data_IF_679508985562
#
_entry.id   IF_679508985562
#
_cell.length_a   1.000
_cell.length_b   1.000
_cell.length_c   1.000
_cell.angle_alpha   90.00
_cell.angle_beta   90.00
_cell.angle_gamma   90.00
#
_symmetry.space_group_name_H-M   'P 1'
#
loop_
_entity.id
_entity.type
_entity.pdbx_description
1 polymer ?
#
# COMPACT_ATOMS: atom_id res chain seq x y z
N UNK A 1 48.70 -34.66 25.29
CA UNK A 1 47.76 -34.97 26.46
C UNK A 1 47.04 -33.69 26.75
N UNK A 2 45.68 -33.44 26.42
CA UNK A 2 44.80 -32.78 26.51
C UNK A 2 44.25 -32.46 26.01
N UNK A 3 42.92 -32.87 26.20
CA UNK A 3 41.60 -32.50 25.32
C UNK A 3 40.52 -30.80 25.90
N UNK A 4 39.86 -30.87 25.32
CA UNK A 4 38.78 -30.32 25.55
C UNK A 4 37.26 -31.13 24.55
N UNK A 5 36.80 -31.54 25.73
CA UNK A 5 35.40 -31.26 25.49
C UNK A 5 33.99 -30.99 24.67
N UNK A 6 33.46 -31.87 24.15
CA UNK A 6 32.16 -32.33 23.65
C UNK A 6 30.95 -31.20 23.89
N UNK A 7 30.64 -30.66 22.99
CA UNK A 7 29.78 -29.46 22.76
C UNK A 7 28.49 -30.53 21.93
N UNK A 8 27.74 -30.48 22.50
CA UNK A 8 26.23 -31.15 21.50
C UNK A 8 25.53 -30.38 20.91
N UNK A 9 25.62 -30.52 19.74
CA UNK A 9 24.46 -29.93 18.44
C UNK A 9 23.23 -30.30 18.89
N UNK A 10 22.18 -29.28 19.63
CA UNK A 10 20.40 -30.01 19.93
C UNK A 10 20.06 -29.32 18.22
N UNK A 11 19.80 -30.28 17.28
CA UNK A 11 19.58 -30.03 16.05
C UNK A 11 17.72 -30.06 16.75
N UNK A 12 17.06 -28.82 16.83
CA UNK A 12 15.57 -29.02 16.49
C UNK A 12 15.17 -29.08 14.94
N UNK A 13 14.59 -29.59 14.34
CA UNK A 13 14.09 -29.32 12.75
C UNK A 13 13.22 -28.31 13.14
N UNK A 14 13.42 -27.19 12.15
CA UNK A 14 12.55 -26.00 12.55
C UNK A 14 11.55 -26.51 11.26
N UNK A 15 10.02 -26.81 11.04
CA UNK A 15 8.94 -26.73 10.36
C UNK A 15 8.73 -25.68 9.68
N UNK A 16 9.12 -25.24 8.42
CA UNK A 16 8.87 -24.26 7.44
C UNK A 16 7.57 -24.85 6.86
N UNK A 17 6.53 -24.16 7.37
CA UNK A 17 5.19 -23.81 6.53
C UNK A 17 5.44 -23.41 5.39
N UNK A 18 5.58 -24.01 4.16
CA UNK A 18 5.39 -23.52 3.03
C UNK A 18 3.87 -22.84 3.03
N UNK A 19 3.73 -21.58 3.17
CA UNK A 19 2.52 -20.97 2.31
C UNK A 19 2.75 -20.94 0.54
N UNK A 20 2.05 -22.07 -0.12
CA UNK A 20 2.05 -22.27 -1.22
C UNK A 20 0.73 -20.70 -1.21
N UNK A 21 1.00 -20.00 -2.01
CA UNK A 21 0.38 -18.92 -2.69
C UNK A 21 -1.13 -20.31 -3.77
N UNK A 22 -1.53 -21.38 -3.81
CA UNK A 22 -2.65 -21.97 -4.39
C UNK A 22 -3.64 -20.47 -4.68
N UNK A 23 -3.85 -19.92 -5.70
CA UNK A 23 -4.75 -19.19 -6.04
C UNK A 23 -5.62 -20.27 -6.00
N UNK A 24 -7.13 -20.17 -5.32
CA UNK A 24 -8.33 -20.84 -4.98
C UNK A 24 -8.92 -21.05 -6.51
N UNK A 25 -8.69 -22.39 -7.14
CA UNK A 25 -9.82 -22.46 -8.27
C UNK A 25 -10.92 -22.35 -7.58
N UNK A 26 -11.26 -20.86 -8.09
CA UNK A 26 -12.65 -20.13 -7.68
C UNK A 26 -13.78 -21.23 -8.98
N UNK A 27 -14.81 -21.78 -8.76
CA UNK A 27 -15.24 -22.55 -9.82
C UNK A 27 -16.32 -21.28 -10.66
N UNK A 28 -16.53 -21.66 -12.02
CA UNK A 28 -17.07 -20.65 -12.78
C UNK A 28 -18.47 -20.59 -11.88
N UNK A 29 -19.13 -19.15 -12.28
CA UNK A 29 -20.36 -18.77 -11.38
C UNK A 29 -21.23 -19.30 -12.56
N UNK A 30 -22.42 -19.91 -11.84
CA UNK A 30 -23.44 -21.06 -12.26
C UNK A 30 -24.76 -20.11 -12.84
N UNK A 31 -24.58 -19.44 -13.95
CA UNK A 31 -25.16 -18.47 -14.67
C UNK A 31 -26.83 -18.41 -14.64
N UNK A 32 -27.27 -20.16 -14.27
CA UNK A 32 -28.78 -20.57 -14.51
C UNK A 32 -28.75 -20.71 -12.93
N UNK A 33 -28.21 -20.63 -11.73
CA UNK A 33 -28.77 -20.02 -10.25
C UNK A 33 -28.91 -18.94 -10.19
N UNK A 34 -30.54 -18.77 -8.96
CA UNK A 34 -31.28 -17.85 -8.81
C UNK A 34 -30.29 -17.59 -7.25
N UNK A 35 -29.60 -16.49 -6.78
CA UNK A 35 -28.98 -16.94 -5.21
C UNK A 35 -30.42 -16.77 -4.47
N UNK A 36 -30.19 -17.17 -3.39
CA UNK A 36 -31.40 -16.65 -1.96
C UNK A 36 -31.33 -15.36 -1.53
N UNK A 37 -32.59 -14.97 -0.66
CA UNK A 37 -32.64 -13.86 0.01
C UNK A 37 -31.89 -13.81 0.91
N UNK A 38 -30.74 -13.31 1.66
CA UNK A 38 -30.25 -13.34 2.58
C UNK A 38 -30.38 -12.08 3.97
N UNK A 39 -31.18 -11.04 3.47
CA UNK A 39 -31.00 -9.90 3.74
C UNK A 39 -32.52 -9.84 4.96
N UNK A 40 -32.78 -10.68 5.24
CA UNK A 40 -33.38 -10.87 6.75
C UNK A 40 -32.75 -11.87 7.92
N UNK A 41 -31.54 -12.13 7.69
CA UNK A 41 -30.78 -13.04 8.15
C UNK A 41 -29.81 -12.49 8.85
N UNK A 42 -29.44 -13.08 10.37
CA UNK A 42 -28.73 -12.34 11.42
C UNK A 42 -27.12 -12.26 11.33
N UNK A 43 -26.56 -11.75 9.77
CA UNK A 43 -25.68 -12.43 9.52
C UNK A 43 -24.67 -11.34 10.06
N UNK A 44 -23.21 -11.67 9.97
CA UNK A 44 -22.04 -10.98 10.36
C UNK A 44 -21.61 -10.18 9.60
N UNK A 45 -22.15 -10.39 8.02
CA UNK A 45 -21.30 -9.88 6.83
C UNK A 45 -22.11 -9.49 6.05
N UNK A 46 -22.14 -8.23 4.94
CA UNK A 46 -23.06 -7.74 4.40
C UNK A 46 -24.33 -8.31 3.53
N UNK A 47 -25.48 -9.07 3.40
CA UNK A 47 -26.20 -9.92 2.75
C UNK A 47 -25.87 -9.68 1.28
N UNK A 48 -25.36 -8.59 0.21
CA UNK A 48 -24.84 -8.89 -0.86
C UNK A 48 -23.68 -9.59 -1.07
N UNK A 49 -22.67 -9.56 -0.05
CA UNK A 49 -22.15 -10.42 -0.45
C UNK A 49 -22.03 -12.25 -0.44
N UNK A 50 -23.24 -12.53 0.52
CA UNK A 50 -24.03 -13.68 0.61
C UNK A 50 -24.30 -14.27 -0.99
N UNK A 51 -25.29 -13.32 -1.51
CA UNK A 51 -26.14 -13.20 -2.82
C UNK A 51 -25.05 -13.68 -3.88
N UNK A 52 -23.55 -13.12 -3.47
CA UNK A 52 -23.19 -12.97 -4.87
C UNK A 52 -21.92 -14.09 -4.76
N UNK A 53 -21.37 -14.23 -3.83
CA UNK A 53 -20.66 -15.91 -3.47
C UNK A 53 -21.64 -16.61 -3.92
N UNK A 54 -22.98 -16.93 -3.60
CA UNK A 54 -23.76 -18.03 -3.80
C UNK A 54 -23.34 -18.87 -4.95
N UNK A 55 -23.37 -17.88 -6.07
CA UNK A 55 -23.37 -18.34 -7.47
C UNK A 55 -21.86 -19.06 -7.74
N UNK A 56 -21.26 -18.97 -7.03
CA UNK A 56 -19.70 -20.30 -6.89
C UNK A 56 -19.84 -21.36 -5.97
N UNK A 57 -20.67 -21.70 -5.35
CA UNK A 57 -20.63 -22.55 -4.10
C UNK A 57 -21.28 -24.05 -5.42
N UNK A 58 -20.39 -24.89 -4.40
CA UNK A 58 -20.24 -26.41 -5.20
C UNK A 58 -21.57 -26.66 -5.78
N UNK A 59 -22.02 -27.66 -6.50
CA UNK A 59 -23.56 -28.46 -7.03
C UNK A 59 -23.67 -28.81 -5.20
N UNK A 60 -23.20 -29.65 -4.40
CA UNK A 60 -23.78 -30.15 -3.63
C UNK A 60 -24.29 -29.65 -2.48
N UNK A 61 -23.80 -27.75 -2.65
CA UNK A 61 -23.93 -27.11 -1.05
C UNK A 61 -24.87 -26.22 -2.23
N UNK A 62 -25.23 -25.98 -2.99
CA UNK A 62 -26.07 -25.34 -3.73
C UNK A 62 -27.73 -26.05 -3.53
N UNK A 63 -27.77 -27.14 -3.69
CA UNK A 63 -29.06 -28.00 -3.88
C UNK A 63 -29.00 -27.77 -1.92
N UNK A 64 -28.65 -27.39 -0.91
CA UNK A 64 -28.94 -27.22 0.69
C UNK A 64 -29.88 -26.38 0.67
N UNK A 65 -30.21 -26.61 2.02
CA UNK A 65 -30.94 -25.22 2.59
C UNK A 65 -30.69 -23.88 2.83
N UNK A 66 -31.10 -22.39 2.62
CA UNK A 66 -30.39 -21.42 2.72
C UNK A 66 -29.50 -21.23 4.03
N UNK A 67 -30.07 -21.80 5.02
CA UNK A 67 -29.49 -21.70 6.53
C UNK A 67 -27.81 -22.87 5.69
N UNK A 68 -27.67 -23.92 5.11
CA UNK A 68 -27.10 -24.38 5.48
C UNK A 68 -25.52 -23.76 4.50
N UNK A 69 -26.61 -23.23 3.27
CA UNK A 69 -25.50 -22.14 2.44
C UNK A 69 -24.64 -21.54 2.91
N UNK A 70 -25.63 -20.25 3.99
CA UNK A 70 -24.99 -19.39 4.79
C UNK A 70 -23.89 -19.79 5.38
N UNK A 71 -24.53 -20.57 6.09
CA UNK A 71 -23.20 -21.36 6.87
C UNK A 71 -22.04 -21.82 6.23
N UNK A 72 -22.14 -21.92 5.04
CA UNK A 72 -20.86 -22.63 4.62
C UNK A 72 -20.29 -21.54 3.93
N UNK A 73 -20.87 -20.46 3.73
CA UNK A 73 -20.40 -19.13 2.93
C UNK A 73 -19.97 -18.70 3.99
N UNK A 74 -20.05 -18.57 5.79
CA UNK A 74 -19.83 -17.92 6.55
C UNK A 74 -18.61 -17.95 6.90
N UNK A 75 -18.10 -19.79 6.57
CA UNK A 75 -17.05 -20.68 6.69
C UNK A 75 -15.98 -20.41 5.95
N UNK A 76 -16.26 -19.77 4.92
CA UNK A 76 -15.35 -19.55 4.01
C UNK A 76 -14.76 -17.96 4.44
N UNK A 77 -15.76 -16.78 4.45
CA UNK A 77 -15.26 -15.49 4.67
C UNK A 77 -14.34 -15.34 5.91
N UNK A 78 -14.88 -16.55 6.84
CA UNK A 78 -13.92 -16.34 8.00
C UNK A 78 -12.59 -17.01 7.78
N UNK A 79 -12.26 -17.44 6.97
CA UNK A 79 -10.89 -17.73 6.37
C UNK A 79 -10.19 -16.94 5.73
N UNK A 80 -10.95 -16.44 4.66
CA UNK A 80 -10.30 -15.12 3.96
C UNK A 80 -10.05 -13.57 4.88
N UNK A 81 -11.59 -13.44 5.90
CA UNK A 81 -11.27 -12.55 6.72
C UNK A 81 -11.56 -12.65 8.12
N UNK A 82 -10.68 -13.39 8.70
CA UNK A 82 -10.57 -14.00 10.28
C UNK A 82 -11.42 -12.41 11.15
N UNK A 83 -11.99 -12.45 12.85
CA UNK A 83 -12.26 -11.73 13.56
C UNK A 83 -11.48 -10.53 13.87
N UNK A 84 -10.19 -11.52 14.05
CA UNK A 84 -8.99 -10.13 14.33
C UNK A 84 -8.99 -9.07 13.49
N UNK A 85 -9.04 -9.44 12.23
CA UNK A 85 -8.24 -8.70 11.24
C UNK A 85 -9.64 -7.90 10.68
N UNK A 86 -11.17 -8.65 10.83
CA UNK A 86 -12.45 -7.27 10.77
C UNK A 86 -12.51 -6.29 12.08
N UNK A 87 -11.61 -6.74 13.47
CA UNK A 87 -11.98 -5.87 14.41
C UNK A 87 -11.05 -4.64 13.93
N UNK A 88 -10.00 -4.97 13.91
CA UNK A 88 -8.24 -4.38 12.86
C UNK A 88 -8.59 -3.53 11.64
N UNK A 89 -9.50 -3.24 10.71
CA UNK A 89 -9.99 -2.82 9.92
C UNK A 89 -11.52 -1.84 10.67
N UNK A 90 -12.51 -2.41 11.42
CA UNK A 90 -13.13 -1.28 11.88
C UNK A 90 -12.24 -0.50 13.00
N UNK A 91 -11.85 -0.73 13.70
CA UNK A 91 -11.00 -0.10 14.73
C UNK A 91 -10.17 1.16 13.54
N UNK A 92 -9.66 0.88 12.74
CA UNK A 92 -9.20 1.62 11.79
C UNK A 92 -10.23 2.57 11.25
N UNK A 93 -10.99 2.23 10.59
CA UNK A 93 -12.47 3.29 10.29
C UNK A 93 -12.87 4.14 11.12
N UNK A 94 -13.17 3.82 12.53
CA UNK A 94 -13.38 4.16 14.02
C UNK A 94 -11.93 5.66 13.97
N UNK A 95 -10.75 5.40 13.95
CA UNK A 95 -9.51 5.98 14.14
C UNK A 95 -9.96 7.11 13.08
N UNK A 96 -10.24 6.96 11.68
CA UNK A 96 -10.14 7.81 10.69
C UNK A 96 -11.22 8.79 10.53
N UNK A 97 -12.44 7.86 11.18
CA UNK A 97 -13.74 9.21 10.80
C UNK A 97 -13.48 9.92 12.05
N UNK A 98 -12.58 9.72 13.27
CA UNK A 98 -12.48 10.66 14.71
C UNK A 98 -11.54 11.86 14.25
N UNK A 99 -10.60 11.11 13.06
CA UNK A 99 -9.49 12.45 12.37
C UNK A 99 -10.72 13.40 11.89
N UNK A 100 -10.98 12.97 11.08
CA UNK A 100 -11.88 13.49 9.84
C UNK A 100 -13.37 14.36 10.44
N UNK A 101 -13.98 14.03 11.39
CA UNK A 101 -14.18 14.48 12.64
C UNK A 101 -14.15 15.82 13.44
N UNK A 102 -12.72 16.07 13.50
CA UNK A 102 -12.12 16.75 14.59
C UNK A 102 -11.33 17.62 13.66
N UNK A 103 -10.44 17.11 12.83
CA UNK A 103 -9.73 17.78 12.10
C UNK A 103 -9.99 19.08 11.15
N UNK A 104 -9.44 20.23 11.14
CA UNK A 104 -10.07 20.77 9.61
C UNK A 104 -9.14 21.50 9.17
N UNK A 105 -9.28 20.30 7.77
CA UNK A 105 -8.21 20.56 6.63
C UNK A 105 -7.33 22.34 6.22
N UNK A 106 -6.60 22.40 6.14
CA UNK A 106 -5.33 23.65 5.84
C UNK A 106 -5.89 24.22 4.61
N UNK A 107 -5.21 23.09 3.62
CA UNK A 107 -5.76 23.09 2.24
C UNK A 107 -7.08 22.25 1.37
N UNK A 108 -7.63 22.62 1.55
CA UNK A 108 -8.61 21.78 0.42
C UNK A 108 -8.39 21.25 -0.68
N UNK A 109 -7.81 22.23 -1.06
CA UNK A 109 -7.56 21.81 -2.91
C UNK A 109 -6.59 21.06 -3.01
N UNK A 110 -6.01 20.29 -1.95
CA UNK A 110 -5.06 19.23 -2.13
C UNK A 110 -5.33 17.90 -1.49
N UNK A 111 -6.84 17.93 -1.54
CA UNK A 111 -7.57 16.46 -1.24
C UNK A 111 -8.35 16.68 -2.62
N UNK A 112 -7.88 16.82 -3.42
CA UNK A 112 -8.68 16.41 -4.77
C UNK A 112 -7.74 16.93 -6.03
N UNK A 113 -7.06 15.75 -7.10
CA UNK A 113 -6.57 15.81 -8.10
C UNK A 113 -7.50 17.10 -8.73
N UNK A 114 -6.43 17.91 -9.11
CA UNK A 114 -6.68 19.22 -9.94
C UNK A 114 -5.51 19.60 -10.88
N UNK A 115 -5.16 18.79 -12.09
CA UNK A 115 -4.27 18.23 -13.16
C UNK A 115 -3.39 19.74 -12.95
N UNK A 116 -3.77 20.68 -12.94
CA UNK A 116 -2.96 21.99 -13.87
C UNK A 116 -2.51 22.85 -12.75
N UNK A 117 -2.62 22.63 -11.06
CA UNK A 117 -2.10 22.49 -10.03
C UNK A 117 -1.18 21.83 -9.64
N UNK A 118 -1.16 20.44 -9.44
CA UNK A 118 -0.72 19.00 -9.14
C UNK A 118 0.81 19.35 -10.08
N UNK A 119 0.50 19.11 -11.50
CA UNK A 119 1.70 18.69 -11.91
C UNK A 119 1.97 19.74 -13.00
N UNK A 120 3.08 19.20 -13.52
CA UNK A 120 4.32 20.14 -14.32
C UNK A 120 3.48 19.91 -15.97
N UNK A 121 3.89 20.87 -16.81
CA UNK A 121 2.97 20.79 -17.97
C UNK A 121 3.35 19.59 -18.88
N UNK A 122 4.75 19.59 -18.42
CA UNK A 122 5.75 18.39 -19.07
C UNK A 122 4.94 16.54 -18.99
N UNK A 123 5.10 16.60 -17.32
CA UNK A 123 4.50 15.64 -17.09
C UNK A 123 2.96 14.98 -17.73
N UNK A 124 1.76 15.94 -17.76
CA UNK A 124 1.00 16.07 -17.98
C UNK A 124 0.54 15.64 -19.71
N UNK A 125 1.50 16.21 -20.62
CA UNK A 125 1.92 16.25 -21.82
C UNK A 125 2.37 15.07 -22.09
N UNK A 126 2.83 13.99 -20.98
CA UNK A 126 3.33 12.44 -21.39
C UNK A 126 2.43 11.57 -21.10
N UNK A 127 1.34 11.84 -20.05
CA UNK A 127 0.22 11.14 -19.60
C UNK A 127 -0.69 11.45 -20.23
N UNK A 128 -0.60 12.44 -21.19
CA UNK A 128 -1.80 12.50 -22.07
C UNK A 128 -1.72 11.63 -23.64
N UNK A 129 -0.43 11.43 -23.93
CA UNK A 129 0.01 10.79 -24.54
C UNK A 129 0.09 9.05 -24.57
N UNK A 130 0.09 9.31 -23.57
CA UNK A 130 0.38 7.73 -23.17
C UNK A 130 1.12 7.02 -23.72
N UNK A 131 2.36 7.33 -24.23
CA UNK A 131 3.43 6.24 -24.88
C UNK A 131 4.95 6.13 -24.47
N UNK A 132 5.06 5.46 -24.65
CA UNK A 132 6.45 5.29 -23.74
C UNK A 132 7.21 6.46 -24.39
N UNK A 133 7.29 6.71 -25.99
CA UNK A 133 8.21 7.52 -26.47
C UNK A 133 7.99 8.90 -26.03
N UNK A 134 6.48 9.23 -25.05
CA UNK A 134 6.11 10.69 -24.56
C UNK A 134 6.78 10.57 -23.06
N UNK A 135 6.43 9.14 -22.23
CA UNK A 135 7.39 9.29 -20.91
C UNK A 135 8.94 9.41 -21.06
N UNK A 136 9.57 8.79 -21.74
CA UNK A 136 11.02 8.50 -21.78
C UNK A 136 11.72 9.72 -21.85
N UNK A 137 10.66 11.18 -22.35
CA UNK A 137 10.97 12.76 -22.82
C UNK A 137 11.35 13.17 -21.69
N UNK A 138 10.54 12.75 -20.34
CA UNK A 138 10.17 13.93 -19.34
C UNK A 138 11.13 12.90 -18.17
N UNK A 139 10.96 11.37 -18.34
CA UNK A 139 12.15 10.27 -17.12
C UNK A 139 13.11 9.59 -17.59
N UNK A 140 14.14 9.80 -16.73
CA UNK A 140 15.11 9.08 -16.91
C UNK A 140 15.02 7.71 -16.53
N UNK A 141 16.01 6.95 -16.75
CA UNK A 141 16.50 5.22 -16.28
C UNK A 141 17.74 5.13 -15.64
N UNK A 142 18.28 5.80 -14.63
CA UNK A 142 19.39 6.18 -14.43
C UNK A 142 19.91 4.21 -14.13
N UNK A 143 18.84 3.60 -13.36
CA UNK A 143 19.58 2.13 -13.72
C UNK A 143 17.51 1.50 -13.79
N UNK A 144 18.27 0.04 -14.38
CA UNK A 144 16.68 -0.97 -14.83
C UNK A 144 16.14 -0.61 -13.71
N UNK A 145 14.81 -0.45 -13.73
CA UNK A 145 13.55 -0.09 -13.25
C UNK A 145 13.67 0.88 -11.88
N UNK A 146 14.25 1.49 -11.78
CA UNK A 146 14.39 3.01 -11.23
C UNK A 146 14.10 4.53 -11.86
N UNK A 147 13.18 4.89 -12.06
CA UNK A 147 12.88 5.77 -12.93
C UNK A 147 13.01 7.47 -12.04
N UNK A 148 13.54 8.13 -12.69
CA UNK A 148 13.69 9.83 -12.03
C UNK A 148 12.52 10.84 -12.79
N UNK A 149 12.26 11.40 -12.54
CA UNK A 149 11.10 12.41 -13.42
C UNK A 149 10.40 13.57 -12.37
N UNK A 150 10.30 14.90 -12.92
CA UNK A 150 9.59 15.56 -12.11
C UNK A 150 8.13 15.66 -12.62
N UNK A 151 7.36 15.74 -11.54
CA UNK A 151 6.00 15.49 -11.58
C UNK A 151 5.03 16.67 -11.16
N UNK A 152 5.42 16.79 -9.71
CA UNK A 152 4.64 17.60 -8.73
C UNK A 152 4.92 19.10 -9.00
N UNK A 153 4.00 19.76 -9.02
CA UNK A 153 4.50 21.58 -9.16
C UNK A 153 5.05 22.00 -7.76
N UNK A 154 5.94 22.67 -7.67
CA UNK A 154 6.57 23.20 -5.91
C UNK A 154 5.60 23.95 -5.33
N UNK A 155 4.68 24.13 -5.75
CA UNK A 155 3.38 25.32 -4.80
C UNK A 155 2.39 23.82 -4.53
N UNK A 156 2.42 22.99 -4.94
CA UNK A 156 1.71 21.73 -4.62
C UNK A 156 2.18 21.23 -3.22
N UNK A 157 3.73 21.07 -3.52
CA UNK A 157 4.91 20.64 -2.47
C UNK A 157 4.72 21.19 -1.07
N UNK A 158 4.40 22.64 -1.27
CA UNK A 158 4.79 23.60 -0.50
C UNK A 158 3.03 23.19 0.86
N UNK A 159 2.25 23.12 -0.52
CA UNK A 159 0.68 23.31 0.57
C UNK A 159 0.36 21.92 1.28
N UNK A 160 1.20 20.57 0.57
CA UNK A 160 0.92 19.33 1.43
C UNK A 160 1.91 19.48 2.73
N UNK A 161 3.34 20.41 2.46
CA UNK A 161 4.32 19.98 3.69
C UNK A 161 3.24 21.04 4.32
N UNK A 162 2.73 21.82 4.37
CA UNK A 162 1.86 22.75 5.61
C UNK A 162 0.92 22.54 5.83
N UNK A 163 0.17 21.72 5.14
CA UNK A 163 -1.10 20.68 5.88
C UNK A 163 -0.48 19.66 6.84
N UNK A 164 0.72 18.96 6.62
CA UNK A 164 0.57 18.09 7.46
C UNK A 164 1.25 18.58 8.78
N UNK A 165 2.16 19.51 8.72
CA UNK A 165 2.62 20.58 9.83
C UNK A 165 1.54 21.20 10.32
N UNK A 166 0.12 21.42 9.80
CA UNK A 166 -0.74 21.97 10.98
C UNK A 166 -1.34 20.49 11.15
N UNK A 167 -1.56 19.52 10.48
CA UNK A 167 -1.95 18.29 11.62
C UNK A 167 -1.42 17.89 12.72
N UNK A 168 0.26 17.80 12.73
CA UNK A 168 1.18 18.00 13.55
C UNK A 168 0.58 18.29 14.69
N UNK A 169 0.42 19.75 14.30
CA UNK A 169 0.07 21.02 15.47
C UNK A 169 -1.29 20.61 16.24
N UNK A 170 -2.30 20.36 15.33
CA UNK A 170 -3.15 19.72 15.82
C UNK A 170 -3.66 18.52 16.67
N UNK A 171 -2.73 17.75 16.75
CA UNK A 171 -2.38 16.07 17.28
C UNK A 171 -1.44 16.76 18.95
N UNK A 172 -0.63 17.43 18.49
CA UNK A 172 0.09 17.80 19.77
C UNK A 172 -0.97 18.71 20.91
N UNK A 173 -1.86 19.38 20.23
CA UNK A 173 -2.22 20.71 20.66
C UNK A 173 -3.77 19.33 21.26
N UNK A 174 -4.55 19.21 20.64
CA UNK A 174 -5.45 17.94 21.30
C UNK A 174 -4.62 16.93 22.11
N UNK A 175 -3.76 16.38 21.64
CA UNK A 175 -2.82 14.95 22.27
C UNK A 175 -3.99 14.11 21.82
N UNK A 176 -4.65 14.38 20.50
CA UNK A 176 -4.74 13.10 19.82
C UNK A 176 -3.44 12.13 19.39
N UNK A 177 -3.80 10.71 19.77
CA UNK A 177 -3.55 9.89 19.16
C UNK A 177 -2.99 9.12 17.94
N UNK A 178 -2.33 9.69 16.98
CA UNK A 178 -2.22 8.91 15.57
C UNK A 178 -1.62 7.41 15.28
N UNK A 179 -1.55 7.03 13.91
CA UNK A 179 -0.96 5.95 13.76
C UNK A 179 0.21 6.50 12.99
N UNK A 180 1.77 5.99 13.15
CA UNK A 180 2.78 6.96 12.62
C UNK A 180 3.22 5.78 10.89
N UNK A 181 3.59 6.69 10.04
CA UNK A 181 3.75 6.02 8.64
C UNK A 181 4.12 4.58 8.56
N UNK A 182 5.11 3.92 9.48
CA UNK A 182 5.67 2.77 9.52
C UNK A 182 5.90 2.35 10.86
N UNK A 183 6.61 1.38 11.20
CA UNK A 183 7.24 0.63 12.31
C UNK A 183 8.59 1.42 12.50
N UNK A 184 9.32 2.29 11.56
CA UNK A 184 10.72 2.96 11.70
C UNK A 184 10.97 3.91 11.90
N UNK A 185 9.90 5.00 11.22
CA UNK A 185 9.76 6.19 11.52
C UNK A 185 8.57 7.03 12.62
N UNK A 186 9.16 7.38 13.09
CA UNK A 186 8.26 8.35 14.54
C UNK A 186 7.64 9.61 14.18
N UNK A 187 8.31 10.33 12.92
CA UNK A 187 7.47 11.38 12.65
C UNK A 187 7.01 11.33 10.95
N UNK A 188 5.50 12.17 10.76
CA UNK A 188 5.26 12.26 10.08
C UNK A 188 4.15 11.84 10.04
N UNK A 189 2.92 11.77 8.88
CA UNK A 189 1.75 11.28 8.77
C UNK A 189 1.25 10.44 7.61
N UNK A 190 0.41 9.76 7.70
CA UNK A 190 -0.81 8.96 6.91
C UNK A 190 -1.74 9.58 6.24
N UNK A 191 -1.55 9.54 4.50
CA UNK A 191 -2.05 10.87 3.70
C UNK A 191 -3.40 10.11 3.97
N UNK A 192 -4.30 9.15 4.23
CA UNK A 192 -5.22 8.47 4.14
C UNK A 192 -6.19 8.68 5.42
N UNK A 193 -5.69 9.17 6.42
CA UNK A 193 -5.86 9.24 8.12
C UNK A 193 -6.38 10.89 7.89
N UNK A 194 -5.35 11.97 7.09
CA UNK A 194 -6.54 12.80 7.36
C UNK A 194 -7.56 12.98 5.61
N UNK A 195 -7.96 11.86 4.87
CA UNK A 195 -8.71 12.02 4.25
C UNK A 195 -8.25 12.28 2.78
N UNK A 196 -6.88 12.00 2.63
CA UNK A 196 -6.57 11.88 0.85
C UNK A 196 -6.61 10.77 0.01
N UNK A 197 -7.26 9.62 0.38
CA UNK A 197 -7.48 8.60 -0.08
C UNK A 197 -8.27 9.00 -1.59
N UNK A 198 -9.41 9.53 -1.36
CA UNK A 198 -9.74 9.72 -3.02
C UNK A 198 -8.88 10.14 -3.94
N UNK A 199 -7.81 11.38 -3.44
CA UNK A 199 -6.59 11.99 -4.51
C UNK A 199 -5.78 10.90 -4.75
N UNK A 200 -5.68 10.09 -3.72
CA UNK A 200 -4.40 9.03 -4.30
C UNK A 200 -4.77 8.10 -4.79
N UNK A 201 -6.18 7.28 -4.46
CA UNK A 201 -6.85 6.69 -5.79
C UNK A 201 -6.50 7.55 -7.05
N UNK A 202 -6.76 8.48 -7.39
CA UNK A 202 -6.76 9.40 -8.91
C UNK A 202 -5.37 9.46 -9.13
N UNK A 203 -4.43 9.98 -8.41
CA UNK A 203 -2.72 9.42 -8.25
C UNK A 203 -2.50 8.33 -9.05
N UNK A 204 -2.91 7.31 -8.43
CA UNK A 204 -2.74 6.01 -8.71
C UNK A 204 -3.19 5.69 -10.07
N UNK A 205 -4.78 5.55 -10.12
CA UNK A 205 -5.16 5.08 -11.39
C UNK A 205 -5.09 5.93 -12.91
N UNK A 206 -5.20 7.40 -12.39
CA UNK A 206 -5.35 8.19 -13.80
C UNK A 206 -3.59 8.30 -14.22
N UNK A 207 -2.03 8.06 -12.73
CA UNK A 207 -1.06 8.98 -13.50
C UNK A 207 -0.10 8.22 -13.83
N UNK A 208 -0.06 6.63 -12.06
CA UNK A 208 0.92 6.12 -12.01
C UNK A 208 0.48 4.76 -12.97
N UNK A 209 -0.30 4.13 -12.94
CA UNK A 209 -1.05 2.65 -13.36
C UNK A 209 -0.40 3.27 -15.59
N UNK A 210 -0.65 4.28 -16.02
CA UNK A 210 -0.38 4.19 -16.88
C UNK A 210 1.38 4.04 -16.95
N UNK A 211 2.24 4.45 -16.23
CA UNK A 211 3.59 4.62 -16.45
C UNK A 211 4.04 2.73 -15.95
N UNK A 212 3.26 2.21 -14.97
CA UNK A 212 3.11 0.96 -14.77
C UNK A 212 3.25 0.06 -15.54
N UNK A 213 2.24 0.39 -16.75
CA UNK A 213 1.63 -0.12 -17.72
C UNK A 213 3.03 -0.40 -18.98
N UNK A 214 3.72 0.47 -18.83
CA UNK A 214 5.03 0.93 -20.25
C UNK A 214 6.20 0.11 -19.65
N UNK A 215 6.48 0.76 -18.18
CA UNK A 215 8.18 0.05 -17.75
C UNK A 215 7.75 -0.67 -17.09
N UNK A 216 7.08 -1.50 -16.21
CA UNK A 216 6.66 -1.91 -15.34
C UNK A 216 5.93 -3.05 -15.38
N UNK A 217 6.40 -3.89 -16.64
CA UNK A 217 4.85 -4.95 -16.77
C UNK A 217 4.85 -5.94 -16.05
N UNK A 218 6.18 -6.33 -15.83
CA UNK A 218 6.66 -7.33 -15.32
C UNK A 218 6.43 -7.26 -13.02
N UNK A 219 6.02 -6.31 -13.06
CA UNK A 219 5.72 -6.00 -11.60
C UNK A 219 4.44 -4.56 -11.71
N UNK A 220 3.53 -5.16 -11.33
CA UNK A 220 2.10 -4.53 -10.71
C UNK A 220 1.62 -4.10 -12.04
N UNK A 221 2.11 -3.79 -13.42
CA UNK A 221 1.81 -3.89 -14.57
C UNK A 221 0.51 -2.72 -15.06
N UNK A 222 -0.61 -3.44 -15.49
CA UNK A 222 -2.19 -2.96 -15.17
C UNK A 222 -2.97 -3.45 -14.48
N UNK A 223 -2.53 -3.68 -13.17
CA UNK A 223 -2.88 -4.58 -11.97
C UNK A 223 -2.96 -3.82 -10.61
N UNK A 224 -2.40 -2.66 -10.29
CA UNK A 224 -2.24 -2.10 -8.99
C UNK A 224 -3.35 -1.39 -8.81
N UNK A 225 -4.27 -2.27 -7.57
CA UNK A 225 -5.45 -1.95 -6.87
C UNK A 225 -5.48 -1.22 -5.59
N UNK A 226 -4.72 -0.99 -5.02
CA UNK A 226 -4.09 -0.48 -3.75
C UNK A 226 -3.11 0.21 -3.55
N UNK A 227 -3.16 1.59 -2.44
CA UNK A 227 -2.28 2.85 -2.12
C UNK A 227 -2.18 2.73 -0.43
N UNK A 228 -0.43 3.01 -0.29
CA UNK A 228 0.20 3.12 1.14
C UNK A 228 0.75 4.54 0.67
N UNK A 229 -0.43 6.34 1.36
CA UNK A 229 0.36 7.39 0.95
C UNK A 229 0.87 7.59 2.12
N UNK A 230 1.85 8.13 2.52
CA UNK A 230 2.64 8.79 3.52
C UNK A 230 3.51 9.93 3.63
N UNK A 231 3.66 11.36 4.31
CA UNK A 231 5.31 11.48 4.53
C UNK A 231 5.63 11.41 5.73
N UNK A 232 6.72 10.87 5.32
CA UNK A 232 8.11 10.83 6.88
C UNK A 232 8.65 12.03 6.92
N UNK A 233 9.59 12.49 7.68
CA UNK A 233 10.03 13.95 8.50
C UNK A 233 11.03 13.34 9.38
N UNK A 234 12.29 13.82 8.22
CA UNK A 234 13.98 13.51 9.25
C UNK A 234 14.46 14.76 9.60
N UNK A 235 15.58 15.13 10.50
CA UNK A 235 15.83 16.04 11.01
C UNK A 235 16.49 15.54 12.16
N UNK A 236 17.44 16.17 12.47
CA UNK A 236 18.93 16.61 13.60
C UNK A 236 17.85 16.01 14.63
N UNK A 237 16.89 16.07 15.35
CA UNK A 237 15.91 15.88 16.48
C UNK A 237 14.57 15.13 16.19
N UNK A 238 14.66 14.10 14.94
CA UNK A 238 13.52 13.71 14.83
C UNK A 238 14.53 11.91 14.15
N UNK A 239 13.79 11.42 13.54
CA UNK A 239 14.79 9.98 12.83
C UNK A 239 15.21 10.82 11.58
N UNK A 240 16.64 9.99 11.54
CA UNK A 240 17.60 10.59 10.72
C UNK A 240 18.37 9.37 9.83
N UNK A 241 17.85 8.29 10.19
CA UNK A 241 18.17 7.37 9.03
C UNK A 241 16.80 6.20 9.02
N UNK A 242 17.13 5.93 7.73
CA UNK A 242 16.29 4.27 7.90
C UNK A 242 16.99 3.23 7.21
N UNK A 243 16.64 2.30 7.99
CA UNK A 243 17.40 0.97 7.89
C UNK A 243 16.77 0.49 6.48
N UNK A 244 17.74 -0.36 5.53
CA UNK A 244 17.47 -1.08 4.37
C UNK A 244 16.45 -2.19 4.57
N UNK A 245 15.39 -2.06 4.06
CA UNK A 245 14.06 -3.18 3.78
C UNK A 245 13.64 -2.67 2.56
N UNK A 246 13.02 -3.84 2.25
CA UNK A 246 12.03 -3.86 0.83
C UNK A 246 10.88 -3.79 1.44
N UNK A 247 9.87 -2.38 0.05
CA UNK A 247 8.67 -2.06 0.46
C UNK A 247 7.65 -3.19 0.33
N UNK A 248 6.06 -3.22 0.95
CA UNK A 248 5.64 -3.70 0.81
C UNK A 248 4.46 -3.40 -0.42
N UNK A 249 4.81 -3.34 -1.75
CA UNK A 249 4.31 -2.91 -2.87
C UNK A 249 5.35 -3.39 -4.07
N UNK A 250 4.22 -3.17 -5.55
CA UNK A 250 4.65 -3.52 -6.71
C UNK A 250 5.83 -2.57 -7.09
N UNK A 251 5.22 -1.37 -6.45
CA UNK A 251 5.77 -0.05 -7.23
C UNK A 251 5.79 0.88 -5.92
N UNK A 252 7.04 1.30 -5.63
CA UNK A 252 7.22 2.44 -4.53
C UNK A 252 7.38 3.74 -5.65
N UNK A 253 6.65 4.82 -5.23
CA UNK A 253 6.48 6.53 -5.62
C UNK A 253 7.42 6.98 -4.11
N UNK A 254 8.74 7.33 -4.31
CA UNK A 254 9.31 8.56 -3.54
C UNK A 254 9.55 9.72 -4.13
N UNK A 255 8.85 10.51 -3.05
CA UNK A 255 8.90 12.04 -3.99
C UNK A 255 9.16 13.22 -2.82
N UNK A 256 10.62 13.97 -3.87
CA UNK A 256 10.75 15.17 -2.46
C UNK A 256 10.14 16.10 -2.45
N UNK A 257 9.69 16.60 -1.69
CA UNK A 257 8.81 18.03 -1.12
C UNK A 257 9.40 18.94 -1.37
N UNK A 258 10.58 19.29 -1.49
CA UNK A 258 11.46 20.61 -1.63
C UNK A 258 11.81 21.42 -0.53
N UNK A 259 12.16 20.67 0.81
CA UNK A 259 12.26 21.42 1.63
C UNK A 259 13.90 21.42 1.65
N UNK A 260 15.00 22.77 1.89
CA UNK A 260 16.36 22.50 2.05
C UNK A 260 16.85 20.99 3.33
N UNK A 261 17.90 20.52 2.77
CA UNK A 261 18.28 19.62 3.63
C UNK A 261 19.93 19.24 3.04
N UNK A 262 20.89 18.80 3.81
CA UNK A 262 22.55 18.38 3.36
C UNK A 262 22.28 16.97 4.03
N UNK A 263 22.66 15.98 3.06
CA UNK A 263 22.37 14.45 3.25
C UNK A 263 21.49 13.65 2.54
N UNK A 264 20.57 12.93 2.93
CA UNK A 264 19.14 12.34 2.54
C UNK A 264 19.47 11.23 1.31
N UNK A 265 20.84 10.32 0.92
CA UNK A 265 21.32 9.43 0.15
C UNK A 265 19.95 8.54 0.06
N UNK A 266 19.46 8.54 -1.12
CA UNK A 266 18.38 6.82 -1.08
C UNK A 266 19.68 5.88 -2.09
N UNK A 267 20.14 4.93 -1.07
CA UNK A 267 20.25 3.83 -1.34
C UNK A 267 19.65 2.41 -1.98
N UNK A 268 19.90 2.21 -3.05
CA UNK A 268 19.39 0.88 -3.60
C UNK A 268 20.55 -0.58 -4.08
N UNK A 269 20.18 -1.90 -3.27
CA UNK A 269 21.07 -3.11 -2.99
C UNK A 269 20.25 -3.46 -4.04
N UNK A 270 19.74 -3.55 -5.40
CA UNK A 270 19.10 -4.19 -6.37
C UNK A 270 17.39 -4.77 -5.62
N UNK A 271 17.25 -5.89 -7.00
CA UNK A 271 16.04 -6.61 -6.62
C UNK A 271 16.32 -7.75 -5.68
N UNK A 272 15.07 -7.94 -4.74
CA UNK A 272 15.68 -9.63 -3.93
C UNK A 272 13.90 -10.32 -4.53
N UNK A 273 14.48 -12.11 -4.60
CA UNK A 273 13.36 -12.17 -4.49
C UNK A 273 12.57 -13.08 -3.16
N UNK A 274 11.95 -13.76 -3.15
CA UNK A 274 10.65 -14.29 -1.13
C UNK A 274 11.85 -14.79 -1.17
N UNK A 275 12.80 -15.73 -1.69
CA UNK A 275 13.53 -16.69 -0.80
C UNK A 275 14.61 -15.79 0.10
N UNK A 276 14.67 -15.36 -0.79
CA UNK A 276 16.48 -14.03 0.43
C UNK A 276 16.14 -12.81 0.50
N UNK A 277 14.47 -12.41 0.59
CA UNK A 277 14.04 -10.88 0.61
C UNK A 277 14.68 -10.34 2.49
N UNK A 278 14.96 -11.64 3.27
CA UNK A 278 15.75 -11.56 5.07
C UNK A 278 17.08 -11.67 4.70
N UNK A 279 17.46 -11.99 3.79
CA UNK A 279 19.10 -12.66 3.30
C UNK A 279 19.74 -11.23 3.75
N UNK A 280 21.25 -10.99 3.92
CA UNK A 280 21.86 -10.07 3.77
C UNK A 280 22.57 -10.02 2.64
N UNK A 281 22.25 -8.40 1.85
CA UNK A 281 22.86 -8.76 0.87
C UNK A 281 24.40 -8.39 0.20
N UNK A 282 24.10 -9.28 -0.40
CA UNK A 282 26.20 -9.55 -0.93
C UNK A 282 26.10 -8.07 -1.76
N UNK A 283 27.46 -7.78 -2.08
CA UNK A 283 28.23 -6.60 -2.43
C UNK A 283 28.59 -6.41 -3.51
N UNK A 284 26.66 -5.69 -4.26
CA UNK A 284 26.77 -4.77 -5.64
C UNK A 284 26.09 -3.97 -5.60
N UNK A 285 26.26 -2.87 -6.56
CA UNK A 285 26.14 -1.35 -6.52
C UNK A 285 25.17 -0.71 -5.54
N UNK A 286 26.09 0.07 -4.77
CA UNK A 286 25.60 1.36 -3.89
C UNK A 286 25.10 2.49 -5.50
N UNK A 287 23.85 2.87 -5.80
CA UNK A 287 23.60 3.97 -6.51
C UNK A 287 23.24 4.90 -5.46
N UNK A 288 23.64 6.16 -5.60
CA UNK A 288 23.42 7.53 -5.30
C UNK A 288 22.61 8.12 -5.95
N UNK A 289 21.30 7.91 -5.52
CA UNK A 289 20.23 9.18 -6.45
C UNK A 289 20.35 10.29 -5.17
N UNK A 290 20.58 11.31 -5.52
CA UNK A 290 20.32 12.29 -5.45
C UNK A 290 19.10 13.00 -5.79
N UNK A 291 17.85 13.06 -4.87
CA UNK A 291 16.67 13.41 -5.60
C UNK A 291 16.52 15.08 -5.26
#
# INVERSE_FOLDING_TARGET
MSQPQNGSSDHTPQHHHHHHHHHPHVPPPKRDHNPDNYDDMPLQFNHLIFTSLEQYLPPHVLNRSREDKANYMVNILHRYLPENERIRIQKHKEYRRKILSNYTPLHKEIYSVHVENFFVPSFLQAIKENREAGFRRVMAEPVKGILTFQMLQPKFCEKLISEVDHFERWVNQTKFRIMRPNTMNQYGAVLDDLGMETMLDRLMNDFILPISRVFFTEVGGSTLDSHHGFIVEYGTNRDVELGFHVDDSEITLNIWLGKEFSGGDLFFRGVRCDEHVNTETQSEVRLLLLC
#
